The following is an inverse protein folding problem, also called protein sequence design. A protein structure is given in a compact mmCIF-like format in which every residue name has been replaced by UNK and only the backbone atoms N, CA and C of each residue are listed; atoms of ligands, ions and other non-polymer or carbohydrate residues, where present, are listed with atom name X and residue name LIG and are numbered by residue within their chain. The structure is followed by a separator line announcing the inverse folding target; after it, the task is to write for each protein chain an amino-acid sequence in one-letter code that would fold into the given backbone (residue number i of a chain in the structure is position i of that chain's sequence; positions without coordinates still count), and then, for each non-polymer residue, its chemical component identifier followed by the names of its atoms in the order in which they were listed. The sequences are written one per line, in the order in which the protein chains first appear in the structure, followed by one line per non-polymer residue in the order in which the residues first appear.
data_IF_540804154751
#
_entry.id   IF_540804154751
#
_cell.length_a   1.000
_cell.length_b   1.000
_cell.length_c   1.000
_cell.angle_alpha   90.00
_cell.angle_beta   90.00
_cell.angle_gamma   90.00
#
_symmetry.space_group_name_H-M   'P 1'
#
loop_
_entity.id
_entity.type
_entity.pdbx_description
1 polymer ?
2 polymer ?
3 non-polymer ?
4 non-polymer ?
5 water ?
#
# COMPACT_ATOMS: atom_id res chain seq x y z
N UNK A 5 18.66 21.71 -7.89
CA UNK A 5 17.65 20.77 -7.28
C UNK A 5 18.31 19.44 -6.95
N UNK A 6 17.65 18.65 -6.09
CA UNK A 6 18.13 17.33 -5.74
C UNK A 6 17.96 16.40 -6.93
N UNK A 7 18.85 15.43 -7.03
CA UNK A 7 18.72 14.34 -7.98
C UNK A 7 18.40 13.04 -7.23
N UNK A 8 18.11 11.98 -8.00
CA UNK A 8 17.97 10.65 -7.43
C UNK A 8 19.28 10.26 -6.74
N UNK A 9 20.40 10.61 -7.38
CA UNK A 9 21.73 10.34 -6.84
C UNK A 9 21.81 10.89 -5.41
N UNK A 10 21.39 12.16 -5.26
CA UNK A 10 21.50 12.86 -3.99
C UNK A 10 20.70 12.11 -2.92
N UNK A 11 19.51 11.59 -3.31
CA UNK A 11 18.66 10.92 -2.32
C UNK A 11 19.29 9.60 -1.93
N UNK A 12 19.86 8.90 -2.93
CA UNK A 12 20.48 7.61 -2.67
C UNK A 12 21.63 7.80 -1.67
N UNK A 13 22.36 8.91 -1.82
CA UNK A 13 23.52 9.16 -0.99
C UNK A 13 23.08 9.43 0.43
N UNK A 14 21.97 10.14 0.56
CA UNK A 14 21.41 10.48 1.87
C UNK A 14 21.08 9.20 2.62
N UNK A 15 20.54 8.20 1.89
CA UNK A 15 20.17 6.93 2.49
C UNK A 15 21.43 6.14 2.81
N UNK A 16 22.37 6.09 1.86
CA UNK A 16 23.53 5.23 1.98
C UNK A 16 24.43 5.74 3.11
N UNK A 17 24.29 7.02 3.45
CA UNK A 17 25.08 7.65 4.49
C UNK A 17 24.29 7.71 5.79
N UNK A 18 23.04 7.24 5.75
CA UNK A 18 22.11 7.29 6.88
C UNK A 18 21.92 8.75 7.34
N UNK A 19 21.99 9.69 6.41
CA UNK A 19 21.54 11.03 6.70
C UNK A 19 20.02 11.04 6.79
N UNK A 20 19.36 10.17 6.01
CA UNK A 20 17.94 9.90 6.18
C UNK A 20 17.78 8.47 6.69
N UNK A 21 17.29 8.32 7.93
CA UNK A 21 17.14 7.00 8.49
C UNK A 21 15.76 6.85 9.14
N UNK A 22 14.86 7.77 8.81
CA UNK A 22 13.47 7.68 9.22
C UNK A 22 12.63 7.91 7.98
N UNK A 23 12.65 6.94 7.08
CA UNK A 23 11.98 7.07 5.81
C UNK A 23 10.53 6.66 5.98
N UNK A 24 9.63 7.52 5.51
CA UNK A 24 8.23 7.17 5.38
C UNK A 24 7.92 6.91 3.93
N UNK A 25 7.09 5.90 3.67
CA UNK A 25 6.81 5.49 2.31
C UNK A 25 5.31 5.48 2.12
N UNK A 26 4.87 6.01 0.99
CA UNK A 26 3.49 5.89 0.58
C UNK A 26 3.47 5.12 -0.73
N UNK A 27 2.57 4.15 -0.82
CA UNK A 27 2.45 3.35 -2.04
C UNK A 27 0.99 3.22 -2.42
N UNK A 28 0.80 2.92 -3.69
CA UNK A 28 -0.51 2.64 -4.26
C UNK A 28 -0.40 1.51 -5.25
N UNK A 29 -1.39 1.41 -6.14
CA UNK A 29 -1.59 0.21 -6.95
C UNK A 29 -0.49 0.09 -8.00
N UNK A 30 0.16 1.22 -8.31
CA UNK A 30 1.28 1.25 -9.22
C UNK A 30 2.35 0.21 -8.85
N UNK A 31 2.59 0.02 -7.53
CA UNK A 31 3.68 -0.85 -7.12
C UNK A 31 3.27 -2.32 -7.28
N UNK A 32 2.00 -2.57 -7.59
CA UNK A 32 1.54 -3.95 -7.65
C UNK A 32 1.15 -4.36 -9.06
N UNK A 33 1.29 -3.44 -10.03
CA UNK A 33 1.02 -3.80 -11.42
C UNK A 33 2.14 -4.69 -11.96
N UNK A 34 3.39 -4.56 -11.45
CA UNK A 34 4.46 -5.48 -11.82
C UNK A 34 4.18 -6.92 -11.34
N UNK A 35 3.31 -7.03 -10.34
CA UNK A 35 2.95 -8.32 -9.78
C UNK A 35 1.86 -8.98 -10.61
N UNK A 36 1.25 -8.19 -11.51
CA UNK A 36 0.18 -8.68 -12.38
C UNK A 36 -1.21 -8.27 -11.90
N UNK A 37 -1.26 -7.39 -10.88
CA UNK A 37 -2.52 -6.81 -10.43
C UNK A 37 -2.72 -5.48 -11.15
N UNK A 38 -3.73 -5.37 -12.03
CA UNK A 38 -4.04 -4.11 -12.69
C UNK A 38 -4.43 -3.05 -11.66
N UNK A 39 -3.97 -1.81 -11.89
CA UNK A 39 -4.39 -0.67 -11.09
C UNK A 39 -5.79 -0.22 -11.54
N UNK A 40 -6.25 0.90 -10.95
CA UNK A 40 -7.47 1.57 -11.41
C UNK A 40 -7.11 2.62 -12.47
N UNK A 41 -6.07 3.44 -12.17
CA UNK A 41 -5.70 4.58 -13.01
C UNK A 41 -4.60 4.17 -13.98
N UNK A 55 -23.90 -6.70 -12.55
CA UNK A 55 -24.03 -5.24 -12.84
C UNK A 55 -23.16 -4.45 -11.87
N UNK A 56 -22.50 -3.42 -12.40
CA UNK A 56 -21.81 -2.41 -11.59
C UNK A 56 -22.06 -1.04 -12.21
N UNK A 57 -22.80 -0.13 -11.50
CA UNK A 57 -23.35 1.08 -12.14
C UNK A 57 -22.28 2.12 -12.42
N UNK A 58 -21.23 2.08 -11.60
CA UNK A 58 -20.01 2.84 -11.81
C UNK A 58 -18.91 2.15 -11.04
N UNK A 59 -17.62 2.42 -11.37
CA UNK A 59 -16.51 1.73 -10.71
C UNK A 59 -16.57 1.78 -9.18
N UNK A 60 -16.81 2.99 -8.64
CA UNK A 60 -16.65 3.24 -7.21
C UNK A 60 -17.62 2.36 -6.42
N UNK A 61 -18.67 1.88 -7.09
CA UNK A 61 -19.70 1.05 -6.48
C UNK A 61 -19.08 -0.12 -5.74
N UNK A 62 -17.93 -0.58 -6.23
CA UNK A 62 -17.30 -1.80 -5.74
C UNK A 62 -16.92 -1.65 -4.25
N UNK A 63 -16.69 -0.41 -3.82
CA UNK A 63 -16.34 -0.15 -2.41
C UNK A 63 -17.41 0.72 -1.75
N UNK A 64 -18.66 0.56 -2.18
CA UNK A 64 -19.75 1.27 -1.55
C UNK A 64 -20.64 0.28 -0.81
N UNK A 65 -20.89 0.58 0.46
CA UNK A 65 -21.50 -0.38 1.36
C UNK A 65 -22.95 -0.63 0.96
N UNK A 66 -23.73 0.43 0.64
CA UNK A 66 -25.10 0.24 0.18
C UNK A 66 -25.19 -0.63 -1.07
N UNK A 67 -24.30 -0.40 -2.04
CA UNK A 67 -24.27 -1.26 -3.22
C UNK A 67 -23.90 -2.69 -2.84
N UNK A 68 -22.88 -2.84 -1.98
CA UNK A 68 -22.44 -4.15 -1.53
C UNK A 68 -23.59 -4.94 -0.90
N UNK A 69 -24.38 -4.27 -0.06
CA UNK A 69 -25.56 -4.91 0.53
C UNK A 69 -26.54 -5.31 -0.56
N UNK A 70 -26.72 -4.41 -1.54
CA UNK A 70 -27.60 -4.69 -2.66
C UNK A 70 -27.09 -5.91 -3.43
N UNK A 71 -25.78 -5.91 -3.74
CA UNK A 71 -25.20 -6.90 -4.63
C UNK A 71 -23.70 -7.04 -4.32
N UNK A 72 -23.32 -8.06 -3.55
CA UNK A 72 -21.95 -8.16 -3.06
C UNK A 72 -21.06 -8.96 -4.02
N UNK A 73 -21.65 -9.35 -5.17
CA UNK A 73 -21.01 -10.30 -6.07
C UNK A 73 -19.86 -9.63 -6.82
N UNK A 74 -20.02 -8.36 -7.28
CA UNK A 74 -18.90 -7.62 -7.88
C UNK A 74 -17.70 -7.53 -6.95
N UNK A 75 -17.93 -7.11 -5.69
CA UNK A 75 -16.82 -6.99 -4.76
C UNK A 75 -16.09 -8.33 -4.66
N UNK A 76 -16.87 -9.40 -4.53
CA UNK A 76 -16.30 -10.69 -4.20
C UNK A 76 -15.52 -11.24 -5.40
N UNK A 77 -15.91 -10.81 -6.61
CA UNK A 77 -15.17 -11.20 -7.80
C UNK A 77 -13.79 -10.59 -7.73
N UNK A 78 -13.71 -9.36 -7.19
CA UNK A 78 -12.45 -8.67 -6.98
C UNK A 78 -11.69 -9.33 -5.83
N UNK A 79 -12.40 -9.67 -4.75
CA UNK A 79 -11.76 -10.31 -3.60
C UNK A 79 -11.10 -11.61 -4.04
N UNK A 80 -11.76 -12.32 -4.99
CA UNK A 80 -11.29 -13.61 -5.46
C UNK A 80 -10.02 -13.42 -6.26
N UNK A 81 -10.02 -12.38 -7.10
CA UNK A 81 -8.85 -12.03 -7.89
C UNK A 81 -7.70 -11.67 -6.95
N UNK A 82 -8.02 -11.06 -5.80
CA UNK A 82 -7.04 -10.29 -5.06
C UNK A 82 -6.52 -11.09 -3.88
N UNK A 83 -7.20 -12.19 -3.55
CA UNK A 83 -7.02 -12.86 -2.28
C UNK A 83 -5.55 -13.24 -2.08
N UNK A 84 -5.01 -13.16 -0.84
CA UNK A 84 -3.62 -13.51 -0.59
C UNK A 84 -3.31 -14.92 -1.06
N UNK A 85 -2.12 -15.08 -1.62
CA UNK A 85 -1.72 -16.35 -2.22
C UNK A 85 -1.82 -16.30 -3.72
N UNK A 86 -2.65 -15.39 -4.24
CA UNK A 86 -2.91 -15.31 -5.67
C UNK A 86 -1.73 -14.64 -6.38
N UNK A 87 -1.08 -13.68 -5.70
CA UNK A 87 -0.04 -12.87 -6.31
C UNK A 87 1.20 -12.87 -5.43
N UNK A 88 2.36 -12.65 -6.07
CA UNK A 88 3.63 -12.60 -5.36
C UNK A 88 4.13 -11.16 -5.33
N UNK A 89 4.74 -10.71 -4.21
CA UNK A 89 5.36 -9.39 -4.17
C UNK A 89 6.48 -9.31 -5.20
N UNK A 90 6.69 -8.11 -5.74
CA UNK A 90 7.70 -7.87 -6.77
C UNK A 90 8.87 -7.09 -6.14
N UNK A 91 9.84 -6.68 -6.99
CA UNK A 91 11.08 -6.11 -6.50
C UNK A 91 10.79 -4.79 -5.77
N UNK A 92 9.69 -4.13 -6.11
CA UNK A 92 9.32 -2.90 -5.41
C UNK A 92 9.07 -3.20 -3.92
N UNK A 93 8.30 -4.26 -3.65
CA UNK A 93 7.98 -4.69 -2.29
C UNK A 93 9.28 -5.04 -1.57
N UNK A 94 10.17 -5.72 -2.30
CA UNK A 94 11.32 -6.31 -1.65
C UNK A 94 12.32 -5.22 -1.34
N UNK A 95 12.34 -4.18 -2.18
CA UNK A 95 13.12 -2.98 -1.89
C UNK A 95 12.69 -2.40 -0.54
N UNK A 96 11.37 -2.26 -0.36
CA UNK A 96 10.83 -1.69 0.87
C UNK A 96 11.17 -2.61 2.04
N UNK A 97 11.19 -3.91 1.78
CA UNK A 97 11.60 -4.88 2.79
C UNK A 97 13.07 -4.67 3.14
N UNK A 98 13.89 -4.36 2.14
CA UNK A 98 15.31 -4.17 2.41
C UNK A 98 15.50 -2.87 3.21
N UNK A 99 14.66 -1.88 2.92
CA UNK A 99 14.67 -0.63 3.65
C UNK A 99 14.41 -0.91 5.13
N UNK A 100 13.42 -1.76 5.42
CA UNK A 100 13.12 -2.18 6.79
C UNK A 100 14.33 -2.90 7.40
N UNK A 101 14.88 -3.87 6.64
CA UNK A 101 15.95 -4.74 7.11
C UNK A 101 17.18 -3.94 7.48
N UNK A 102 17.37 -2.81 6.79
CA UNK A 102 18.51 -1.94 7.04
C UNK A 102 18.19 -0.96 8.16
N UNK A 103 16.95 -1.03 8.68
CA UNK A 103 16.52 -0.19 9.79
C UNK A 103 16.38 1.28 9.40
N UNK A 104 15.83 1.52 8.20
CA UNK A 104 15.68 2.87 7.68
C UNK A 104 14.21 3.21 7.55
N UNK A 105 13.35 2.19 7.67
CA UNK A 105 11.91 2.38 7.41
C UNK A 105 11.19 2.74 8.72
N UNK A 106 10.69 3.96 8.77
CA UNK A 106 9.84 4.36 9.87
C UNK A 106 8.47 3.70 9.70
N UNK A 107 7.88 3.86 8.53
CA UNK A 107 6.54 3.36 8.31
C UNK A 107 6.25 3.32 6.83
N UNK A 108 5.50 2.31 6.41
CA UNK A 108 5.06 2.18 5.04
C UNK A 108 3.54 2.28 5.04
N UNK A 109 3.02 3.28 4.32
CA UNK A 109 1.59 3.52 4.24
C UNK A 109 1.10 3.08 2.89
N UNK A 110 0.11 2.21 2.89
CA UNK A 110 -0.31 1.62 1.63
C UNK A 110 -1.80 1.87 1.43
N UNK A 111 -2.18 2.15 0.19
CA UNK A 111 -3.59 2.18 -0.21
C UNK A 111 -4.01 0.83 -0.77
N UNK A 112 -3.04 -0.07 -0.92
CA UNK A 112 -3.30 -1.32 -1.60
C UNK A 112 -4.01 -2.27 -0.64
N UNK A 113 -4.81 -3.17 -1.22
CA UNK A 113 -5.50 -4.15 -0.41
C UNK A 113 -5.05 -5.54 -0.82
N UNK A 114 -3.97 -5.59 -1.61
CA UNK A 114 -3.46 -6.85 -2.14
C UNK A 114 -2.63 -7.56 -1.07
N UNK A 115 -2.19 -6.81 -0.05
CA UNK A 115 -1.50 -7.37 1.08
C UNK A 115 -0.07 -7.81 0.75
N UNK A 116 0.47 -7.30 -0.34
CA UNK A 116 1.76 -7.81 -0.78
C UNK A 116 2.89 -7.27 0.10
N UNK A 117 2.61 -6.20 0.88
CA UNK A 117 3.60 -5.64 1.78
C UNK A 117 3.96 -6.65 2.87
N UNK A 118 2.94 -7.24 3.48
CA UNK A 118 3.17 -8.14 4.60
C UNK A 118 3.69 -9.49 4.08
N UNK A 119 3.25 -9.88 2.88
CA UNK A 119 3.73 -11.13 2.30
C UNK A 119 5.23 -11.03 2.03
N UNK A 120 5.71 -9.80 1.72
CA UNK A 120 7.14 -9.56 1.49
C UNK A 120 7.94 -9.74 2.79
N UNK A 121 7.26 -9.64 3.92
CA UNK A 121 7.87 -9.99 5.20
C UNK A 121 8.12 -8.75 6.07
N UNK A 122 7.58 -7.61 5.63
CA UNK A 122 7.63 -6.41 6.45
C UNK A 122 6.69 -6.60 7.63
N UNK A 123 7.17 -6.40 8.88
CA UNK A 123 6.33 -6.60 10.06
C UNK A 123 5.17 -5.61 10.13
N UNK A 124 4.07 -6.05 10.75
CA UNK A 124 2.83 -5.31 10.75
C UNK A 124 3.01 -3.97 11.48
N UNK A 125 4.03 -3.89 12.36
CA UNK A 125 4.28 -2.67 13.11
C UNK A 125 4.77 -1.55 12.17
N UNK A 126 5.30 -1.95 11.02
CA UNK A 126 5.88 -1.00 10.10
C UNK A 126 4.85 -0.63 9.05
N UNK A 127 3.73 -1.36 9.02
CA UNK A 127 2.76 -1.20 7.95
C UNK A 127 1.58 -0.40 8.45
N UNK A 128 1.08 0.50 7.60
CA UNK A 128 -0.25 1.02 7.80
C UNK A 128 -1.07 0.74 6.56
N UNK A 129 -1.96 -0.24 6.67
CA UNK A 129 -2.79 -0.68 5.57
C UNK A 129 -4.06 0.14 5.57
N UNK A 130 -3.98 1.31 4.95
CA UNK A 130 -4.96 2.38 5.13
C UNK A 130 -6.34 1.95 4.64
N UNK A 131 -6.38 1.03 3.66
CA UNK A 131 -7.67 0.64 3.10
C UNK A 131 -8.05 -0.78 3.52
N UNK A 132 -7.41 -1.26 4.60
CA UNK A 132 -7.84 -2.49 5.24
C UNK A 132 -7.13 -3.71 4.67
N UNK A 133 -7.75 -4.89 4.85
CA UNK A 133 -7.04 -6.14 4.68
C UNK A 133 -8.02 -7.27 4.35
N UNK A 134 -7.55 -8.23 3.55
CA UNK A 134 -8.25 -9.49 3.29
C UNK A 134 -7.83 -10.54 4.31
N UNK A 135 -6.87 -10.21 5.17
CA UNK A 135 -6.36 -11.20 6.12
C UNK A 135 -7.44 -11.55 7.17
N UNK A 136 -8.40 -10.63 7.37
CA UNK A 136 -9.50 -10.86 8.29
C UNK A 136 -10.83 -10.55 7.60
N UNK A 137 -11.95 -10.96 8.24
CA UNK A 137 -13.29 -10.63 7.78
C UNK A 137 -14.21 -10.37 8.97
N UNK A 138 -15.38 -9.79 8.69
CA UNK A 138 -16.34 -9.46 9.74
C UNK A 138 -17.74 -9.72 9.20
N UNK A 139 -18.59 -10.37 10.01
CA UNK A 139 -20.00 -10.51 9.65
C UNK A 139 -20.67 -9.14 9.65
N UNK A 140 -21.45 -8.87 8.59
CA UNK A 140 -22.04 -7.56 8.39
C UNK A 140 -23.24 -7.38 9.33
N UNK A 141 -23.73 -8.49 9.90
CA UNK A 141 -24.93 -8.44 10.74
C UNK A 141 -24.50 -8.41 12.22
N UNK A 142 -23.84 -9.49 12.68
CA UNK A 142 -23.63 -9.70 14.11
C UNK A 142 -22.24 -9.20 14.55
N UNK A 143 -21.36 -8.92 13.56
CA UNK A 143 -20.07 -8.26 13.80
C UNK A 143 -19.03 -9.27 14.30
N UNK A 144 -19.35 -10.56 14.19
CA UNK A 144 -18.41 -11.64 14.50
C UNK A 144 -17.17 -11.52 13.59
N UNK A 145 -15.94 -11.44 14.16
CA UNK A 145 -14.72 -11.47 13.35
C UNK A 145 -14.36 -12.88 12.90
N UNK A 146 -13.67 -12.97 11.78
CA UNK A 146 -13.26 -14.24 11.19
C UNK A 146 -11.85 -14.07 10.62
N UNK A 147 -11.01 -15.14 10.64
CA UNK A 147 -9.79 -15.16 9.86
C UNK A 147 -10.12 -15.28 8.39
N UNK A 148 -9.36 -14.57 7.54
CA UNK A 148 -9.59 -14.54 6.11
C UNK A 148 -9.59 -15.95 5.52
N UNK A 149 -8.74 -16.82 6.09
CA UNK A 149 -8.67 -18.22 5.67
C UNK A 149 -10.05 -18.85 5.76
N UNK A 150 -10.89 -18.31 6.67
CA UNK A 150 -12.16 -18.93 7.02
C UNK A 150 -13.14 -18.83 5.84
N UNK A 151 -12.98 -17.81 5.01
CA UNK A 151 -13.94 -17.56 3.93
C UNK A 151 -13.32 -17.89 2.57
N UNK A 152 -12.08 -18.41 2.60
CA UNK A 152 -11.27 -18.53 1.40
C UNK A 152 -11.96 -19.46 0.38
N UNK A 153 -12.41 -20.63 0.85
CA UNK A 153 -12.99 -21.63 -0.03
C UNK A 153 -14.13 -21.00 -0.84
N UNK A 154 -15.04 -20.32 -0.13
CA UNK A 154 -16.22 -19.72 -0.73
C UNK A 154 -15.81 -18.69 -1.77
N UNK A 155 -14.94 -17.77 -1.37
CA UNK A 155 -14.51 -16.68 -2.22
C UNK A 155 -13.92 -17.24 -3.51
N UNK A 156 -13.03 -18.24 -3.37
CA UNK A 156 -12.37 -18.85 -4.51
C UNK A 156 -13.38 -19.67 -5.32
N UNK A 157 -14.35 -20.28 -4.62
CA UNK A 157 -15.38 -21.10 -5.25
C UNK A 157 -16.54 -20.23 -5.71
N UNK A 158 -16.30 -18.91 -5.74
CA UNK A 158 -17.24 -17.94 -6.32
C UNK A 158 -18.56 -17.98 -5.56
N UNK A 159 -18.48 -18.34 -4.27
CA UNK A 159 -19.62 -18.24 -3.36
C UNK A 159 -19.49 -16.94 -2.58
N UNK A 160 -20.63 -16.41 -2.13
CA UNK A 160 -20.66 -15.31 -1.18
C UNK A 160 -20.65 -15.88 0.22
N UNK A 161 -19.55 -15.71 1.00
CA UNK A 161 -19.45 -16.32 2.32
C UNK A 161 -20.50 -15.78 3.28
N UNK A 162 -21.14 -16.70 4.03
CA UNK A 162 -22.20 -16.33 4.96
C UNK A 162 -21.85 -16.76 6.38
N UNK A 163 -22.29 -15.95 7.34
CA UNK A 163 -21.93 -16.10 8.74
C UNK A 163 -22.61 -17.35 9.30
N UNK A 164 -21.87 -18.17 10.06
CA UNK A 164 -22.46 -19.32 10.75
C UNK A 164 -23.58 -18.94 11.72
N UNK A 165 -23.47 -17.74 12.30
CA UNK A 165 -24.26 -17.38 13.47
C UNK A 165 -25.60 -16.80 13.01
N UNK A 166 -25.57 -15.96 11.98
CA UNK A 166 -26.70 -15.09 11.70
C UNK A 166 -27.02 -15.09 10.19
N UNK A 167 -26.21 -15.79 9.39
CA UNK A 167 -26.46 -15.94 7.95
C UNK A 167 -26.10 -14.65 7.20
N UNK A 168 -25.69 -13.61 7.93
CA UNK A 168 -25.29 -12.36 7.32
C UNK A 168 -24.06 -12.55 6.41
N UNK A 169 -23.88 -11.64 5.44
CA UNK A 169 -22.72 -11.69 4.56
C UNK A 169 -21.46 -11.40 5.39
N UNK A 170 -20.44 -12.23 5.21
CA UNK A 170 -19.15 -12.00 5.85
C UNK A 170 -18.27 -11.23 4.86
N UNK A 171 -17.87 -10.03 5.26
CA UNK A 171 -17.17 -9.10 4.40
C UNK A 171 -15.73 -8.97 4.88
N UNK A 172 -14.72 -9.21 4.01
CA UNK A 172 -13.33 -8.83 4.30
C UNK A 172 -13.26 -7.46 4.99
N UNK A 173 -12.24 -7.26 5.83
CA UNK A 173 -12.00 -5.98 6.46
C UNK A 173 -11.32 -5.03 5.48
N UNK A 174 -11.96 -4.84 4.31
CA UNK A 174 -11.63 -3.76 3.39
C UNK A 174 -12.43 -2.53 3.80
N UNK A 175 -11.73 -1.41 3.92
CA UNK A 175 -12.37 -0.13 4.22
C UNK A 175 -13.16 0.34 3.00
N UNK A 176 -14.47 0.54 3.20
CA UNK A 176 -15.33 1.01 2.12
C UNK A 176 -15.41 2.54 2.14
N UNK A 177 -15.80 3.12 1.00
CA UNK A 177 -16.01 4.55 0.91
C UNK A 177 -16.96 4.99 2.05
N UNK A 178 -16.56 6.04 2.76
CA UNK A 178 -17.39 6.64 3.80
C UNK A 178 -17.23 5.95 5.16
N UNK A 179 -16.44 4.87 5.20
CA UNK A 179 -16.22 4.12 6.43
C UNK A 179 -15.01 4.68 7.15
N UNK A 180 -14.88 4.46 8.48
CA UNK A 180 -13.67 4.85 9.21
C UNK A 180 -12.42 4.15 8.69
N UNK A 181 -11.36 4.95 8.40
CA UNK A 181 -10.03 4.41 8.17
C UNK A 181 -9.59 3.63 9.41
N UNK A 182 -8.67 2.64 9.27
CA UNK A 182 -8.24 1.85 10.41
C UNK A 182 -7.60 2.73 11.48
N UNK A 183 -7.58 2.24 12.71
CA UNK A 183 -6.96 2.94 13.82
C UNK A 183 -5.57 3.43 13.40
N UNK A 184 -4.82 2.54 12.75
CA UNK A 184 -3.38 2.70 12.58
C UNK A 184 -3.07 3.84 11.60
N UNK A 185 -4.09 4.29 10.87
CA UNK A 185 -3.93 5.39 9.93
C UNK A 185 -3.50 6.65 10.67
N UNK A 186 -3.93 6.76 11.94
CA UNK A 186 -3.76 7.97 12.73
C UNK A 186 -2.28 8.17 13.02
N UNK A 187 -1.50 7.09 12.90
CA UNK A 187 -0.04 7.12 13.09
C UNK A 187 0.58 8.23 12.23
N UNK A 188 -0.18 8.76 11.27
CA UNK A 188 0.38 9.72 10.34
C UNK A 188 0.75 11.02 11.05
N UNK A 189 0.08 11.29 12.19
CA UNK A 189 0.24 12.55 12.89
C UNK A 189 1.64 12.61 13.48
N UNK A 190 2.19 11.45 13.82
CA UNK A 190 3.51 11.37 14.42
C UNK A 190 4.54 11.00 13.34
N UNK A 191 4.11 10.17 12.37
CA UNK A 191 5.05 9.59 11.43
C UNK A 191 5.57 10.66 10.48
N UNK A 192 4.65 11.39 9.86
CA UNK A 192 5.01 12.26 8.77
C UNK A 192 5.96 13.37 9.22
N UNK A 193 5.69 14.05 10.37
CA UNK A 193 6.60 15.07 10.88
C UNK A 193 7.94 14.50 11.38
N UNK A 194 7.99 13.18 11.63
CA UNK A 194 9.21 12.52 12.14
C UNK A 194 10.09 12.12 10.96
N UNK A 195 9.50 12.05 9.76
CA UNK A 195 10.15 11.46 8.60
C UNK A 195 11.29 12.38 8.17
N UNK A 196 12.42 11.80 7.76
CA UNK A 196 13.50 12.60 7.21
C UNK A 196 13.60 12.38 5.70
N UNK A 197 12.78 11.45 5.18
CA UNK A 197 12.60 11.30 3.75
C UNK A 197 11.21 10.75 3.50
N UNK A 198 10.54 11.26 2.46
CA UNK A 198 9.28 10.67 2.02
C UNK A 198 9.46 10.06 0.65
N UNK A 199 9.09 8.79 0.55
CA UNK A 199 9.11 8.07 -0.70
C UNK A 199 7.67 7.80 -1.10
N UNK A 200 7.30 8.25 -2.30
CA UNK A 200 5.96 8.04 -2.83
C UNK A 200 6.09 7.18 -4.09
N UNK A 201 5.44 6.01 -4.10
CA UNK A 201 5.61 5.03 -5.17
C UNK A 201 4.24 4.59 -5.69
N UNK A 202 4.03 4.78 -7.00
CA UNK A 202 2.93 4.16 -7.71
C UNK A 202 1.56 4.53 -7.13
N UNK A 203 1.37 5.81 -6.91
CA UNK A 203 0.07 6.31 -6.48
C UNK A 203 -0.33 7.51 -7.33
N UNK A 204 -1.60 7.58 -7.67
CA UNK A 204 -2.12 8.69 -8.42
C UNK A 204 -2.36 9.86 -7.47
N UNK A 205 -2.35 9.56 -6.15
CA UNK A 205 -2.69 10.51 -5.09
C UNK A 205 -4.05 11.15 -5.37
N UNK A 206 -5.04 10.32 -5.66
CA UNK A 206 -6.38 10.82 -5.90
C UNK A 206 -7.27 10.53 -4.70
N UNK A 207 -6.87 9.55 -3.88
CA UNK A 207 -7.75 9.02 -2.88
C UNK A 207 -7.44 9.68 -1.53
N UNK A 208 -8.33 10.59 -1.11
CA UNK A 208 -8.24 11.19 0.20
C UNK A 208 -8.80 10.21 1.23
N UNK A 209 -8.40 10.32 2.51
CA UNK A 209 -7.43 11.33 2.93
C UNK A 209 -5.98 10.89 2.81
N UNK A 210 -5.76 9.76 2.13
CA UNK A 210 -4.43 9.18 2.08
C UNK A 210 -3.51 10.08 1.27
N UNK A 211 -4.04 10.68 0.20
CA UNK A 211 -3.25 11.53 -0.68
C UNK A 211 -2.49 12.58 0.14
N UNK A 212 -3.25 13.51 0.74
CA UNK A 212 -2.73 14.80 1.16
C UNK A 212 -1.65 14.62 2.23
N UNK A 213 -1.40 13.37 2.61
CA UNK A 213 -0.32 13.05 3.54
C UNK A 213 1.03 13.52 2.97
N UNK A 214 1.09 13.74 1.65
CA UNK A 214 2.34 14.14 1.01
C UNK A 214 2.79 15.49 1.56
N UNK A 215 1.83 16.26 2.08
CA UNK A 215 2.09 17.62 2.53
C UNK A 215 2.56 17.64 3.99
N UNK A 216 2.49 16.46 4.65
CA UNK A 216 2.54 16.40 6.11
C UNK A 216 3.98 16.17 6.61
N UNK A 217 4.93 16.01 5.68
CA UNK A 217 6.34 16.03 6.06
C UNK A 217 6.81 17.48 6.14
N UNK A 218 7.93 17.70 6.86
CA UNK A 218 8.45 19.03 7.13
C UNK A 218 8.98 19.64 5.84
N UNK A 219 9.04 20.97 5.83
CA UNK A 219 9.38 21.71 4.62
C UNK A 219 10.77 21.30 4.10
N UNK A 220 11.60 20.79 5.01
CA UNK A 220 13.01 20.55 4.75
C UNK A 220 13.22 19.14 4.20
N UNK A 221 12.16 18.34 4.15
CA UNK A 221 12.30 16.90 3.97
C UNK A 221 12.18 16.58 2.48
N UNK A 222 13.21 15.95 1.85
CA UNK A 222 13.08 15.43 0.49
C UNK A 222 11.84 14.56 0.32
N UNK A 223 11.17 14.76 -0.81
CA UNK A 223 10.08 13.90 -1.23
C UNK A 223 10.43 13.33 -2.58
N UNK A 224 10.52 12.00 -2.64
CA UNK A 224 10.92 11.32 -3.87
C UNK A 224 9.74 10.57 -4.44
N UNK A 225 9.31 10.99 -5.63
CA UNK A 225 8.21 10.33 -6.31
C UNK A 225 8.77 9.43 -7.38
N UNK A 226 8.41 8.16 -7.30
CA UNK A 226 8.68 7.19 -8.35
C UNK A 226 7.34 6.71 -8.90
N UNK A 227 7.03 7.15 -10.11
CA UNK A 227 5.68 7.01 -10.64
C UNK A 227 5.72 7.26 -12.14
N UNK A 228 4.68 6.80 -12.83
CA UNK A 228 4.55 7.06 -14.25
C UNK A 228 4.57 8.57 -14.51
N UNK A 229 3.99 9.34 -13.57
CA UNK A 229 3.62 10.73 -13.83
C UNK A 229 3.70 11.54 -12.53
N UNK A 230 4.03 12.83 -12.67
CA UNK A 230 3.94 13.80 -11.59
C UNK A 230 2.47 13.96 -11.19
N UNK A 231 2.18 13.70 -9.90
CA UNK A 231 0.81 13.58 -9.45
C UNK A 231 0.60 14.50 -8.24
N UNK A 232 -0.64 14.99 -8.10
CA UNK A 232 -1.12 15.55 -6.85
C UNK A 232 -0.34 16.79 -6.44
N UNK A 233 -0.18 17.03 -5.11
CA UNK A 233 0.48 18.24 -4.62
C UNK A 233 1.94 18.35 -5.06
N UNK A 234 2.55 17.22 -5.44
CA UNK A 234 3.89 17.21 -5.98
C UNK A 234 3.91 17.94 -7.34
N UNK A 235 2.75 17.94 -8.01
CA UNK A 235 2.61 18.58 -9.32
C UNK A 235 2.36 20.07 -9.14
N UNK A 236 1.35 20.40 -8.33
CA UNK A 236 0.81 21.75 -8.25
C UNK A 236 1.63 22.58 -7.30
N UNK A 237 2.11 21.91 -6.25
CA UNK A 237 2.72 22.63 -5.13
C UNK A 237 4.09 22.03 -4.82
N UNK A 238 5.01 21.97 -5.82
CA UNK A 238 6.34 21.41 -5.59
C UNK A 238 7.11 22.16 -4.52
N UNK A 239 7.99 21.43 -3.84
CA UNK A 239 8.85 22.02 -2.85
C UNK A 239 10.29 21.87 -3.31
N UNK A 240 11.19 22.57 -2.63
CA UNK A 240 12.54 22.76 -3.12
C UNK A 240 13.26 21.41 -3.28
N UNK A 241 12.91 20.43 -2.44
CA UNK A 241 13.70 19.21 -2.35
C UNK A 241 12.89 18.01 -2.82
N UNK A 242 11.92 18.24 -3.71
CA UNK A 242 11.21 17.15 -4.37
C UNK A 242 12.07 16.60 -5.52
N UNK A 243 12.09 15.27 -5.64
CA UNK A 243 12.73 14.56 -6.76
C UNK A 243 11.66 13.74 -7.45
N UNK A 244 11.63 13.76 -8.76
CA UNK A 244 10.67 12.96 -9.50
C UNK A 244 11.41 12.01 -10.43
N UNK A 245 11.22 10.72 -10.22
CA UNK A 245 11.79 9.71 -11.09
C UNK A 245 10.66 9.02 -11.86
N UNK A 246 10.39 9.54 -13.06
CA UNK A 246 9.16 9.19 -13.76
C UNK A 246 9.47 8.10 -14.78
N UNK A 247 8.57 7.13 -14.84
CA UNK A 247 8.77 5.95 -15.65
C UNK A 247 8.16 4.74 -14.96
N UNK A 248 8.52 3.56 -15.45
CA UNK A 248 8.09 2.36 -14.78
C UNK A 248 8.66 2.36 -13.37
N UNK A 249 7.83 1.93 -12.41
CA UNK A 249 8.20 1.97 -11.00
C UNK A 249 9.35 1.00 -10.76
N UNK A 250 9.36 -0.13 -11.47
CA UNK A 250 10.41 -1.13 -11.28
C UNK A 250 11.73 -0.57 -11.81
N UNK A 251 11.67 0.15 -12.94
CA UNK A 251 12.84 0.83 -13.49
C UNK A 251 13.38 1.84 -12.49
N UNK A 252 12.46 2.62 -11.90
CA UNK A 252 12.80 3.59 -10.86
C UNK A 252 13.52 2.96 -9.68
N UNK A 253 12.93 1.89 -9.13
CA UNK A 253 13.50 1.23 -7.97
C UNK A 253 14.83 0.58 -8.37
N UNK A 254 14.85 -0.07 -9.53
CA UNK A 254 16.07 -0.67 -10.07
C UNK A 254 17.19 0.38 -10.07
N UNK A 255 16.85 1.58 -10.56
CA UNK A 255 17.78 2.70 -10.62
C UNK A 255 18.20 3.11 -9.21
N UNK A 256 17.25 3.14 -8.27
CA UNK A 256 17.55 3.58 -6.92
C UNK A 256 18.47 2.57 -6.25
N UNK A 257 18.21 1.29 -6.50
CA UNK A 257 18.93 0.21 -5.84
C UNK A 257 20.38 0.20 -6.35
N UNK A 258 20.54 0.44 -7.65
CA UNK A 258 21.86 0.54 -8.24
C UNK A 258 22.64 1.70 -7.59
N UNK A 259 22.01 2.88 -7.47
CA UNK A 259 22.69 4.04 -6.92
C UNK A 259 23.03 3.80 -5.46
N UNK A 260 22.21 2.98 -4.80
CA UNK A 260 22.40 2.68 -3.40
C UNK A 260 23.50 1.63 -3.26
N UNK A 261 23.78 0.92 -4.37
CA UNK A 261 24.70 -0.20 -4.37
C UNK A 261 24.12 -1.43 -3.66
N UNK A 262 22.81 -1.67 -3.83
CA UNK A 262 22.09 -2.66 -3.01
C UNK A 262 21.80 -3.93 -3.82
N UNK A 263 22.27 -3.95 -5.07
CA UNK A 263 21.82 -4.93 -6.05
C UNK A 263 22.05 -6.34 -5.51
N UNK A 264 23.21 -6.56 -4.89
CA UNK A 264 23.59 -7.88 -4.39
C UNK A 264 22.78 -8.23 -3.14
N UNK A 265 22.49 -7.23 -2.32
CA UNK A 265 21.66 -7.42 -1.14
C UNK A 265 20.22 -7.79 -1.55
N UNK A 266 19.73 -7.15 -2.62
CA UNK A 266 18.37 -7.37 -3.11
C UNK A 266 18.24 -8.79 -3.69
N UNK A 267 19.27 -9.24 -4.43
CA UNK A 267 19.30 -10.61 -4.93
C UNK A 267 19.15 -11.58 -3.76
N UNK A 268 20.03 -11.42 -2.78
CA UNK A 268 20.09 -12.30 -1.62
C UNK A 268 18.70 -12.39 -1.00
N UNK A 269 18.10 -11.22 -0.76
CA UNK A 269 16.81 -11.14 -0.09
C UNK A 269 15.76 -11.84 -0.94
N UNK A 270 15.77 -11.54 -2.23
CA UNK A 270 14.69 -11.97 -3.09
C UNK A 270 14.76 -13.49 -3.25
N UNK A 271 15.99 -14.02 -3.28
CA UNK A 271 16.22 -15.44 -3.41
C UNK A 271 15.73 -16.19 -2.17
N UNK A 272 16.02 -15.62 -0.99
CA UNK A 272 15.58 -16.21 0.27
C UNK A 272 14.05 -16.29 0.31
N UNK A 273 13.39 -15.24 -0.20
CA UNK A 273 11.98 -15.03 0.08
C UNK A 273 11.11 -15.86 -0.87
N UNK A 274 11.72 -16.28 -1.99
CA UNK A 274 10.98 -16.99 -3.03
C UNK A 274 10.31 -18.22 -2.43
N UNK A 275 11.05 -18.93 -1.56
CA UNK A 275 10.60 -20.18 -1.00
C UNK A 275 9.22 -20.06 -0.34
N UNK A 276 9.11 -19.09 0.59
CA UNK A 276 7.87 -18.87 1.32
C UNK A 276 6.69 -18.91 0.34
N UNK A 277 6.70 -18.00 -0.64
CA UNK A 277 5.59 -17.84 -1.57
C UNK A 277 5.01 -19.20 -1.93
N UNK B 1 -10.20 13.63 7.90
CA UNK B 1 -9.42 12.38 7.67
C UNK B 1 -9.88 11.30 8.65
N UNK B 2 -11.20 11.13 8.87
CA UNK B 2 -11.70 10.09 9.77
C UNK B 2 -12.13 8.86 8.99
N UNK B 3 -12.34 9.04 7.67
CA UNK B 3 -13.19 8.16 6.89
C UNK B 3 -12.85 8.31 5.41
#
# INVERSE_FOLDING_TARGET
SDKGKLSLQDVAELIRARACQRVVVMVGAGISTPSGIPDFRSPGSGLYSNLQQYDLPYPEAIFELPFFFHNPKPFFTLAKELYPGNYKPNVTHYFLRLLHDKGLLLRLYTQNIDGLERVSGIPASKLVEAHGTFASATCTVCQRPFPGEDIRADVMADRVPRCPVCTGVVKPDIVFFGEPLPQRFLLHVVDFPMADLLLILGTSLEVEPFASLTEAVRSSVPRLLINRDLVGPLAWHPRSRDVAQLGDVVHGVESLVELLGWTEEMRDLVQRETGKLDGPDK
QPKX
#
